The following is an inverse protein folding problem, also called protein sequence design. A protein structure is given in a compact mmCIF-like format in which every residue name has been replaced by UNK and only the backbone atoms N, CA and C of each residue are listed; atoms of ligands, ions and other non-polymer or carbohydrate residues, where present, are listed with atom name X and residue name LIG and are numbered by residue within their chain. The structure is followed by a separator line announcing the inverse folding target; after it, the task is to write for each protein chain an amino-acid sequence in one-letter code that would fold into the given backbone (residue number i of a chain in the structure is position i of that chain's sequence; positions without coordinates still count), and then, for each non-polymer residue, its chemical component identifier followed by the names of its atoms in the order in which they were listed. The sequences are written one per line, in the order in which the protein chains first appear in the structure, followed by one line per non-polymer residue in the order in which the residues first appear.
data_IF_651212192129
#
_entry.id   IF_651212192129
#
_cell.length_a   1.000
_cell.length_b   1.000
_cell.length_c   1.000
_cell.angle_alpha   90.00
_cell.angle_beta   90.00
_cell.angle_gamma   90.00
#
_symmetry.space_group_name_H-M   'P 1'
#
loop_
_entity.id
_entity.type
_entity.pdbx_description
1 polymer ?
#
# COMPACT_ATOMS: atom_id res chain seq x y z
N UNK A 1 -25.25 3.54 16.43
CA UNK A 1 -24.04 4.10 16.81
C UNK A 1 -23.45 3.86 15.68
N UNK A 2 -22.47 5.24 14.86
CA UNK A 2 -21.51 5.04 13.73
C UNK A 2 -19.93 4.83 14.48
N UNK A 3 -19.84 4.28 14.51
CA UNK A 3 -17.89 4.17 14.54
C UNK A 3 -17.14 4.84 13.39
N UNK A 4 -17.18 6.20 13.35
CA UNK A 4 -16.07 7.03 12.98
C UNK A 4 -14.64 6.84 13.42
N UNK A 5 -14.01 5.97 12.19
CA UNK A 5 -12.58 5.99 12.63
C UNK A 5 -11.86 6.87 11.75
N UNK A 6 -12.22 8.39 12.80
CA UNK A 6 -11.02 8.87 12.92
C UNK A 6 -9.37 8.65 12.78
N UNK A 7 -9.05 8.73 11.28
CA UNK A 7 -7.37 7.97 11.06
C UNK A 7 -6.69 8.93 11.67
N UNK A 8 -5.97 8.61 12.72
CA UNK A 8 -4.61 10.29 13.42
C UNK A 8 -3.93 10.45 11.79
N UNK A 9 -4.42 11.62 11.31
CA UNK A 9 -3.53 12.31 10.22
C UNK A 9 -2.27 12.43 11.06
N UNK A 10 -1.46 11.54 10.76
CA UNK A 10 -0.13 11.75 11.41
C UNK A 10 1.08 12.63 10.78
N UNK A 11 1.25 13.46 11.50
CA UNK A 11 1.93 14.72 11.00
C UNK A 11 3.23 14.21 10.76
N UNK A 12 3.49 14.67 10.06
CA UNK A 12 5.00 14.02 8.98
C UNK A 12 5.90 15.10 8.71
N UNK A 13 5.70 16.18 9.00
CA UNK A 13 6.30 17.92 8.80
C UNK A 13 7.43 17.41 9.55
N UNK A 14 7.90 17.39 10.66
CA UNK A 14 8.82 17.07 11.50
C UNK A 14 9.60 15.82 10.88
N UNK A 15 9.80 15.01 10.66
CA UNK A 15 10.18 13.72 10.06
C UNK A 15 10.99 13.72 8.87
N UNK A 16 10.20 14.58 7.95
CA UNK A 16 10.18 15.09 6.36
C UNK A 16 11.30 16.09 6.67
N UNK A 17 11.18 17.04 7.80
CA UNK A 17 12.12 18.36 7.55
C UNK A 17 13.33 17.46 8.27
N UNK A 18 13.46 16.69 8.42
CA UNK A 18 14.60 16.31 9.72
C UNK A 18 15.48 15.19 8.26
N UNK A 19 14.37 14.54 7.26
CA UNK A 19 14.86 13.62 6.45
C UNK A 19 15.75 14.73 5.14
N UNK A 20 15.24 15.72 4.94
CA UNK A 20 15.77 17.40 4.57
C UNK A 20 17.05 17.09 4.77
N UNK A 21 16.69 17.47 6.05
CA UNK A 21 18.21 18.39 6.89
C UNK A 21 19.49 17.29 6.59
N UNK A 22 18.80 16.23 7.01
CA UNK A 22 20.19 15.21 6.48
C UNK A 22 20.34 14.49 5.55
N UNK A 23 19.66 14.55 4.51
CA UNK A 23 20.00 14.10 2.56
C UNK A 23 20.13 15.08 1.69
N UNK A 24 19.07 16.64 2.42
CA UNK A 24 19.29 17.44 0.90
C UNK A 24 17.20 17.20 0.09
N UNK A 25 17.04 18.17 -0.07
CA UNK A 25 15.87 18.55 -0.46
C UNK A 25 15.67 17.62 -2.00
N UNK A 26 17.04 17.05 -2.63
CA UNK A 26 16.66 16.61 -4.32
C UNK A 26 16.52 14.96 -3.85
N UNK A 27 17.37 14.59 -2.52
CA UNK A 27 17.65 12.87 -2.91
C UNK A 27 16.10 12.50 -2.13
N UNK A 28 15.10 13.36 -1.39
CA UNK A 28 14.35 13.14 -0.22
C UNK A 28 13.11 13.19 -1.73
N UNK A 29 13.10 14.35 -2.42
CA UNK A 29 11.94 14.54 -3.50
C UNK A 29 12.36 13.50 -4.29
N UNK A 30 13.49 13.12 -5.06
CA UNK A 30 13.81 11.80 -5.90
C UNK A 30 13.35 11.01 -5.18
N UNK A 31 13.42 10.40 -3.76
CA UNK A 31 13.23 8.67 -3.06
C UNK A 31 11.50 8.65 -2.70
N UNK A 32 11.04 9.93 -2.55
CA UNK A 32 9.37 10.06 -2.95
C UNK A 32 8.52 9.84 -3.63
N UNK A 33 9.33 10.37 -5.22
CA UNK A 33 8.98 10.64 -6.24
C UNK A 33 9.01 8.65 -6.95
N UNK A 34 10.00 8.04 -7.05
CA UNK A 34 10.34 6.77 -6.72
C UNK A 34 9.25 6.32 -5.95
N UNK A 35 9.05 6.17 -4.75
CA UNK A 35 8.33 5.55 -4.12
C UNK A 35 6.60 5.44 -4.58
N UNK A 36 6.53 6.61 -4.68
CA UNK A 36 4.99 6.97 -5.35
C UNK A 36 4.90 6.14 -6.61
N UNK A 37 5.88 6.04 -7.50
CA UNK A 37 5.73 5.17 -8.78
C UNK A 37 5.71 4.00 -8.50
N UNK A 38 6.61 3.44 -7.34
CA UNK A 38 7.18 1.88 -7.19
C UNK A 38 5.39 1.65 -6.26
N UNK A 39 4.56 2.54 -5.90
CA UNK A 39 2.96 2.06 -5.05
C UNK A 39 2.71 1.11 -6.31
N UNK A 40 2.00 0.94 -7.39
CA UNK A 40 1.94 0.38 -8.18
C UNK A 40 2.88 -1.21 -8.34
N UNK A 41 3.76 -1.23 -7.81
CA UNK A 41 5.11 -2.77 -7.66
C UNK A 41 4.47 -3.31 -6.30
N UNK A 42 3.59 -2.90 -5.19
CA UNK A 42 3.06 -3.23 -3.95
C UNK A 42 1.89 -4.33 -3.99
N UNK A 43 2.14 -5.10 -5.36
CA UNK A 43 0.85 -6.40 -5.49
C UNK A 43 1.60 -7.15 -4.23
N UNK A 44 1.00 -7.68 -3.47
CA UNK A 44 0.88 -8.50 -2.98
C UNK A 44 0.97 -10.01 -3.10
N UNK A 45 2.09 -10.47 -2.59
CA UNK A 45 2.75 -11.63 -3.13
C UNK A 45 1.58 -12.89 -3.62
N UNK A 46 2.06 -13.25 -5.08
CA UNK A 46 0.94 -14.21 -5.49
C UNK A 46 0.44 -15.18 -4.75
N UNK A 47 -0.75 -15.25 -4.19
CA UNK A 47 -1.77 -16.34 -3.21
C UNK A 47 -2.15 -17.46 -4.26
N UNK A 48 -1.64 -17.58 -5.52
CA UNK A 48 -2.14 -18.96 -6.18
C UNK A 48 -1.59 -20.21 -6.14
N UNK A 49 -0.80 -20.29 -5.23
CA UNK A 49 -0.59 -21.57 -4.55
C UNK A 49 -0.36 -22.23 -3.45
N UNK A 50 -1.47 -21.37 -2.69
CA UNK A 50 -1.76 -21.62 -1.25
C UNK A 50 -2.76 -22.53 -1.85
N UNK A 51 -3.08 -23.61 -0.66
CA UNK A 51 -4.45 -24.68 -0.54
C UNK A 51 -5.24 -23.49 0.14
N UNK A 52 -6.45 -24.30 0.17
CA UNK A 52 -7.67 -23.63 0.30
C UNK A 52 -8.14 -23.20 2.08
N UNK A 53 -7.30 -23.94 3.01
CA UNK A 53 -7.34 -23.33 3.95
C UNK A 53 -6.20 -22.68 4.67
N UNK A 54 -4.84 -22.32 4.06
CA UNK A 54 -4.26 -21.41 4.17
C UNK A 54 -4.93 -20.10 3.82
N UNK A 55 -5.13 -20.20 2.50
CA UNK A 55 -6.09 -18.94 2.28
C UNK A 55 -7.00 -18.21 2.96
N UNK A 56 -7.51 -19.50 4.00
CA UNK A 56 -8.84 -19.16 4.79
C UNK A 56 -8.25 -18.41 5.97
N UNK A 57 -7.02 -18.79 6.50
CA UNK A 57 -6.38 -18.31 7.33
C UNK A 57 -5.53 -17.30 7.40
N UNK A 58 -5.71 -16.70 6.01
CA UNK A 58 -4.60 -15.21 5.91
C UNK A 58 -6.64 -14.57 5.38
N UNK A 59 -7.16 -14.79 5.56
CA UNK A 59 -8.44 -14.07 5.39
C UNK A 59 -8.74 -13.62 3.96
N UNK A 60 -8.85 -14.90 3.22
CA UNK A 60 -9.02 -14.53 1.72
C UNK A 60 -9.95 -15.75 1.68
N UNK A 61 -11.04 -15.47 0.94
CA UNK A 61 -12.00 -16.34 0.04
C UNK A 61 -11.78 -17.56 -1.02
N UNK A 62 -11.72 -18.41 -0.71
CA UNK A 62 -11.35 -19.63 -1.46
C UNK A 62 -11.90 -19.64 -2.60
N UNK A 63 -12.83 -18.83 -2.90
CA UNK A 63 -13.79 -19.25 -4.35
C UNK A 63 -13.55 -17.60 -5.12
N UNK A 64 -13.39 -16.43 -4.51
CA UNK A 64 -13.44 -15.36 -4.89
C UNK A 64 -11.87 -14.79 -5.49
N UNK A 65 -11.59 -15.33 -6.54
CA UNK A 65 -10.12 -14.79 -7.57
C UNK A 65 -10.82 -13.47 -7.54
N UNK A 66 -10.03 -12.61 -6.72
CA UNK A 66 -10.31 -10.90 -6.98
C UNK A 66 -9.26 -10.52 -8.68
N UNK A 67 -10.63 -10.38 -8.96
CA UNK A 67 -10.85 -10.03 -10.22
C UNK A 67 -10.59 -8.44 -10.22
N UNK A 68 -9.58 -8.00 -9.58
CA UNK A 68 -9.18 -6.53 -9.03
C UNK A 68 -8.29 -6.26 -10.45
N UNK A 69 -8.63 -5.90 -11.65
CA UNK A 69 -8.53 -5.73 -12.88
C UNK A 69 -9.30 -5.80 -14.27
N UNK A 70 -10.68 -6.23 -13.56
CA UNK A 70 -11.92 -5.73 -14.90
C UNK A 70 -12.56 -4.73 -14.83
N UNK A 71 -12.44 -3.52 -14.72
CA UNK A 71 -12.87 -2.30 -14.77
C UNK A 71 -12.02 -0.94 -15.09
N UNK A 72 -11.71 -1.44 -16.56
CA UNK A 72 -11.51 -0.58 -17.71
C UNK A 72 -11.41 -0.72 -19.21
N UNK A 73 -12.02 -0.92 -19.64
CA UNK A 73 -12.79 -0.68 -21.34
C UNK A 73 -13.77 -1.35 -21.86
N UNK A 74 -14.99 -0.14 -21.49
CA UNK A 74 -16.10 0.09 -23.18
C UNK A 74 -15.30 1.86 -23.40
#
# INVERSE_FOLDING_TARGET
MQLTLERPVRDLRAPLDDLIDNHGLVRVGIALMRAALRRGKNRPPPVTGLTPHLLRDIGLEPGRRSTRGDRLRY
#
